data_IF_977660088041
#
_entry.id   IF_977660088041
#
_cell.length_a   1.000
_cell.length_b   1.000
_cell.length_c   1.000
_cell.angle_alpha   90.00
_cell.angle_beta   90.00
_cell.angle_gamma   90.00
#
_symmetry.space_group_name_H-M   'P 1'
#
loop_
_entity.id
_entity.type
_entity.pdbx_description
1 polymer ?
#
# COMPACT_ATOMS: atom_id res chain seq x y z
N UNK A 1 4.53 4.71 8.76
CA UNK A 1 3.32 5.66 8.52
C UNK A 1 3.04 6.25 9.30
N UNK A 2 2.48 7.89 8.88
CA UNK A 2 2.17 8.93 10.18
C UNK A 2 0.27 8.31 10.01
N UNK A 3 -0.14 8.81 10.97
CA UNK A 3 -1.74 8.87 11.02
C UNK A 3 -1.88 10.11 11.77
N UNK A 4 -2.80 11.18 10.72
CA UNK A 4 -3.26 11.45 9.67
C UNK A 4 -2.12 10.91 9.00
N UNK A 5 -2.53 10.94 7.31
CA UNK A 5 -1.74 10.95 6.33
C UNK A 5 -2.42 12.19 5.21
N UNK A 6 -1.40 13.16 4.89
CA UNK A 6 0.04 13.56 5.63
C UNK A 6 -0.29 13.92 6.60
N UNK A 7 0.52 14.01 7.68
CA UNK A 7 0.49 14.27 9.19
C UNK A 7 0.16 16.05 9.13
N UNK A 8 -0.33 16.58 10.64
CA UNK A 8 -0.58 17.72 10.64
C UNK A 8 0.70 19.06 10.46
N UNK A 9 0.88 20.06 10.07
CA UNK A 9 2.36 20.77 9.92
C UNK A 9 3.19 20.56 10.76
N UNK A 10 2.86 20.96 12.30
CA UNK A 10 3.39 20.58 13.44
C UNK A 10 4.02 19.22 13.80
N UNK A 11 3.80 17.94 13.49
CA UNK A 11 3.88 17.18 13.61
C UNK A 11 5.08 16.87 14.28
N UNK A 12 5.55 16.77 15.61
CA UNK A 12 6.76 16.78 16.07
C UNK A 12 7.89 15.76 15.61
N UNK A 13 6.86 14.35 14.64
CA UNK A 13 8.09 13.89 14.35
C UNK A 13 9.11 14.60 12.40
N UNK A 14 8.24 15.69 12.54
CA UNK A 14 9.39 16.49 11.50
C UNK A 14 10.36 16.77 11.99
N UNK A 15 10.55 17.52 13.79
CA UNK A 15 11.74 18.01 13.87
C UNK A 15 12.60 17.35 15.29
N UNK A 16 12.11 15.82 15.47
CA UNK A 16 12.79 15.12 16.11
C UNK A 16 14.00 14.63 15.73
N UNK A 17 15.55 14.51 16.57
CA UNK A 17 16.56 14.74 16.04
C UNK A 17 17.16 13.21 15.54
N UNK A 18 16.33 12.54 16.17
CA UNK A 18 16.43 10.82 16.06
C UNK A 18 15.52 10.13 15.25
N UNK A 19 15.10 11.18 13.86
CA UNK A 19 13.96 10.49 13.26
C UNK A 19 13.98 11.08 11.53
N UNK A 20 13.97 10.65 10.66
CA UNK A 20 14.18 10.49 9.49
C UNK A 20 12.52 10.47 8.83
N UNK A 21 11.90 11.49 8.63
CA UNK A 21 10.78 11.41 8.23
C UNK A 21 10.29 11.08 6.55
N UNK A 22 10.33 10.14 5.93
CA UNK A 22 10.20 10.15 4.46
C UNK A 22 8.47 9.86 4.30
N UNK A 23 7.57 10.57 3.36
CA UNK A 23 6.45 10.06 2.89
C UNK A 23 5.95 8.55 2.60
N UNK A 24 4.94 8.35 2.79
CA UNK A 24 4.35 7.49 2.27
C UNK A 24 4.80 6.66 0.61
N UNK A 25 5.78 6.37 0.27
CA UNK A 25 6.43 6.51 -0.78
C UNK A 25 7.18 5.38 -0.90
N UNK A 26 7.39 4.05 0.18
CA UNK A 26 7.35 3.11 -0.05
C UNK A 26 7.27 2.26 -1.19
N UNK A 27 5.79 2.19 -1.12
CA UNK A 27 5.36 1.37 -2.71
C UNK A 27 5.08 2.16 -4.31
N UNK A 28 5.54 3.24 -3.76
CA UNK A 28 5.75 4.22 -4.54
C UNK A 28 6.64 4.79 -5.62
N UNK A 29 7.36 3.44 -6.03
CA UNK A 29 8.31 3.07 -7.04
C UNK A 29 7.97 3.46 -8.55
N UNK A 30 8.82 4.23 -9.22
CA UNK A 30 8.37 4.23 -10.92
C UNK A 30 8.35 3.48 -11.45
N UNK A 31 9.01 2.25 -11.32
CA UNK A 31 9.21 0.74 -11.76
C UNK A 31 7.93 0.11 -11.63
N UNK A 32 7.13 0.18 -10.46
CA UNK A 32 6.10 -0.57 -10.34
C UNK A 32 4.92 -0.11 -10.34
N UNK A 33 4.74 1.09 -10.99
CA UNK A 33 3.18 1.57 -11.18
C UNK A 33 2.53 0.89 -12.47
N UNK A 34 3.14 0.93 -13.28
CA UNK A 34 2.89 0.00 -14.33
C UNK A 34 2.24 -1.40 -14.17
N UNK A 35 3.14 -2.43 -13.65
CA UNK A 35 3.52 -3.49 -13.05
C UNK A 35 1.87 -3.89 -12.14
N UNK A 36 1.55 -2.62 -11.01
CA UNK A 36 0.38 -2.70 -9.92
C UNK A 36 -0.93 -2.55 -11.06
N UNK A 37 -0.95 -1.69 -12.24
CA UNK A 37 -1.91 -1.06 -12.86
C UNK A 37 -2.13 -2.38 -13.60
N UNK A 38 -1.44 -3.14 -14.43
CA UNK A 38 -1.37 -4.72 -15.01
C UNK A 38 -1.99 -5.59 -14.24
N UNK A 39 -1.48 -5.71 -12.92
CA UNK A 39 -2.19 -6.56 -11.86
C UNK A 39 -3.29 -5.89 -11.50
N UNK A 40 -3.99 -4.90 -11.25
CA UNK A 40 -5.37 -4.67 -10.57
C UNK A 40 -6.48 -4.89 -12.29
N UNK A 41 -5.75 -4.64 -13.34
CA UNK A 41 -7.02 -4.30 -14.24
C UNK A 41 -7.12 -6.00 -14.64
N UNK A 42 -5.92 -7.09 -14.50
CA UNK A 42 -6.20 -8.27 -15.17
C UNK A 42 -7.22 -9.24 -13.72
N UNK A 43 -6.89 -8.28 -12.28
CA UNK A 43 -8.03 -9.13 -11.53
C UNK A 43 -9.43 -8.96 -11.32
N UNK A 44 -9.51 -7.29 -11.78
CA UNK A 44 -10.44 -6.93 -12.16
C UNK A 44 -11.28 -7.89 -12.83
N UNK A 45 -10.49 -8.33 -14.33
CA UNK A 45 -11.54 -9.44 -15.29
C UNK A 45 -11.79 -10.62 -14.69
N UNK A 46 -10.85 -11.48 -13.84
CA UNK A 46 -11.13 -12.10 -13.37
C UNK A 46 -12.14 -12.20 -12.38
N UNK A 47 -12.45 -10.99 -11.12
CA UNK A 47 -13.78 -11.03 -10.62
C UNK A 47 -14.57 -10.66 -11.93
N UNK A 48 -14.95 -10.26 -12.77
CA UNK A 48 -16.20 -10.22 -13.34
C UNK A 48 -16.41 -11.22 -14.41
N UNK A 49 -15.55 -12.62 -14.27
CA UNK A 49 -15.85 -13.75 -14.84
C UNK A 49 -15.79 -14.73 -13.81
N UNK A 50 -15.50 -14.51 -12.38
CA UNK A 50 -16.10 -15.42 -11.58
C UNK A 50 -14.76 -16.31 -11.19
N UNK A 51 -14.05 -15.61 -11.39
CA UNK A 51 -12.33 -16.18 -11.57
C UNK A 51 -11.49 -16.29 -10.29
N UNK A 52 -11.28 -17.18 -9.95
CA UNK A 52 -10.06 -17.02 -8.56
C UNK A 52 -9.15 -15.89 -8.72
N UNK A 53 -9.24 -14.94 -7.71
CA UNK A 53 -8.32 -13.85 -7.87
C UNK A 53 -6.84 -14.57 -7.04
N UNK A 54 -5.74 -13.71 -8.10
CA UNK A 54 -4.44 -14.30 -7.90
C UNK A 54 -4.06 -13.59 -6.10
N UNK A 55 -4.63 -12.38 -6.08
CA UNK A 55 -4.23 -11.60 -4.67
C UNK A 55 -5.11 -11.37 -3.73
N UNK A 56 -6.17 -12.05 -3.89
CA UNK A 56 -6.92 -12.43 -3.05
C UNK A 56 -6.38 -12.91 -1.19
N UNK A 57 -7.16 -11.19 -0.59
CA UNK A 57 -6.47 -11.39 1.01
C UNK A 57 -7.59 -12.61 1.87
N UNK A 58 -7.11 -13.33 1.63
CA UNK A 58 -8.38 -14.17 3.15
C UNK A 58 -8.31 -13.28 4.26
N UNK A 59 -9.34 -13.38 4.66
CA UNK A 59 -9.21 -12.46 6.09
C UNK A 59 -9.04 -13.01 7.41
N UNK A 60 -9.31 -14.34 7.10
CA UNK A 60 -9.15 -15.35 8.08
C UNK A 60 -7.76 -16.07 8.15
N UNK A 61 -6.63 -15.66 6.97
CA UNK A 61 -5.63 -16.09 7.69
C UNK A 61 -4.98 -14.37 7.62
N UNK A 62 -5.02 -13.18 7.61
CA UNK A 62 -4.37 -12.51 7.84
C UNK A 62 -3.26 -12.42 8.86
N UNK A 63 -4.11 -12.76 10.26
CA UNK A 63 -2.84 -13.17 11.24
C UNK A 63 -1.55 -14.16 10.85
N UNK A 64 -1.30 -14.23 9.49
CA UNK A 64 0.18 -14.50 8.96
C UNK A 64 0.84 -13.78 7.91
N UNK A 65 0.39 -12.50 7.89
CA UNK A 65 0.75 -11.40 7.42
C UNK A 65 1.65 -10.58 8.21
N UNK A 66 1.97 -10.58 9.34
CA UNK A 66 2.38 -10.21 10.47
C UNK A 66 3.75 -10.90 11.28
#
# INVERSE_FOLDING_TARGET
MTDPEPPPSGHWLRTHPRVILTGHIAGAVNNGLLAIGDFIADELERYRSGEALTGEVDLSRLHLLA
#
